data_IF_278979062251
#
_entry.id   IF_278979062251
#
_cell.length_a   1.000
_cell.length_b   1.000
_cell.length_c   1.000
_cell.angle_alpha   90.00
_cell.angle_beta   90.00
_cell.angle_gamma   90.00
#
_symmetry.space_group_name_H-M   'P 1'
#
loop_
_entity.id
_entity.type
_entity.pdbx_description
1 polymer ?
#
# COMPACT_ATOMS: atom_id res chain seq x y z
N UNK A 1 -5.79 15.61 14.63
CA UNK A 1 -5.84 15.43 13.21
C UNK A 1 -3.90 15.02 13.21
N UNK A 2 -3.47 14.04 12.66
CA UNK A 2 -1.66 13.94 12.84
C UNK A 2 -1.33 13.44 11.57
N UNK A 3 -1.27 13.91 10.49
CA UNK A 3 -0.57 14.00 9.04
C UNK A 3 0.38 13.46 9.60
N UNK A 4 0.67 12.30 9.57
CA UNK A 4 1.94 11.38 9.77
C UNK A 4 2.69 11.87 8.19
N UNK A 5 3.56 12.46 8.16
CA UNK A 5 4.44 12.78 6.51
C UNK A 5 5.14 11.39 6.65
N UNK A 6 4.43 10.89 5.76
CA UNK A 6 5.15 8.73 5.52
C UNK A 6 6.62 9.55 4.79
N UNK A 7 7.62 9.02 4.85
CA UNK A 7 8.96 9.38 4.27
C UNK A 7 8.91 8.08 3.41
N UNK A 8 9.11 8.33 2.34
CA UNK A 8 8.70 7.30 0.95
C UNK A 8 10.16 6.31 1.41
N UNK A 9 11.36 7.24 1.79
CA UNK A 9 12.77 6.46 1.68
C UNK A 9 12.79 5.36 2.78
N UNK A 10 11.78 5.45 3.84
CA UNK A 10 12.10 4.75 5.34
C UNK A 10 11.35 3.27 5.02
N UNK A 11 10.27 3.25 3.67
CA UNK A 11 9.51 2.39 3.48
C UNK A 11 9.90 1.22 3.17
N UNK A 12 9.80 0.33 3.70
CA UNK A 12 10.32 -0.94 2.84
C UNK A 12 10.07 -1.23 1.38
N UNK A 13 10.64 -2.29 0.85
CA UNK A 13 10.42 -2.61 -0.47
C UNK A 13 8.81 -3.13 -0.77
N UNK A 14 9.39 -4.06 0.11
CA UNK A 14 7.56 -4.67 0.46
C UNK A 14 6.90 -4.16 1.30
N UNK A 15 5.77 -3.38 0.97
CA UNK A 15 4.67 -2.66 1.64
C UNK A 15 3.52 -3.61 1.92
N UNK A 16 2.69 -3.32 3.26
CA UNK A 16 1.76 -4.44 3.58
C UNK A 16 0.66 -3.86 3.14
N UNK A 17 -0.28 -4.02 3.47
CA UNK A 17 -1.53 -3.33 3.84
C UNK A 17 -2.00 -2.61 4.94
N UNK A 18 -1.16 -2.27 5.79
CA UNK A 18 -1.10 -1.64 6.54
C UNK A 18 -0.29 -0.28 5.92
N UNK A 19 0.72 -0.34 5.94
CA UNK A 19 1.31 0.66 4.99
C UNK A 19 0.40 1.23 4.08
N UNK A 20 -0.48 0.59 2.86
CA UNK A 20 -1.25 1.29 2.13
C UNK A 20 -2.49 2.23 2.90
N UNK A 21 -2.96 1.39 3.94
CA UNK A 21 -3.96 2.24 4.89
C UNK A 21 -3.62 3.48 4.98
N UNK A 22 -2.21 3.50 5.91
CA UNK A 22 -1.55 4.60 6.82
C UNK A 22 -1.13 6.06 5.31
N UNK A 23 -0.72 5.37 4.02
CA UNK A 23 -0.35 6.15 3.10
C UNK A 23 -1.60 7.04 2.67
N UNK A 24 -2.70 6.18 2.12
CA UNK A 24 -4.19 6.60 1.61
C UNK A 24 -5.42 6.92 2.69
N UNK A 25 -4.60 6.67 3.81
CA UNK A 25 -5.43 7.24 4.72
C UNK A 25 -7.05 6.46 5.51
N UNK A 26 -7.04 5.65 4.39
CA UNK A 26 -8.35 4.86 3.98
C UNK A 26 -9.05 3.73 5.37
N UNK A 27 -9.83 3.10 5.44
CA UNK A 27 -10.44 2.03 6.18
C UNK A 27 -9.72 1.03 6.07
N UNK A 28 -9.93 -0.10 7.14
CA UNK A 28 -9.52 -1.41 6.98
C UNK A 28 -9.77 -2.13 5.87
N UNK A 29 -11.34 -2.30 6.02
CA UNK A 29 -12.10 -2.46 5.28
C UNK A 29 -12.17 -2.12 3.87
N UNK A 30 -11.78 -1.01 3.25
CA UNK A 30 -11.57 -0.46 2.32
C UNK A 30 -10.24 -0.91 1.45
N UNK A 31 -8.98 -0.68 2.29
CA UNK A 31 -7.88 -1.38 2.14
C UNK A 31 -7.61 -2.90 1.70
N UNK A 32 -8.50 -3.91 2.17
CA UNK A 32 -8.50 -4.92 2.40
C UNK A 32 -9.67 -5.37 0.60
N UNK A 33 -10.46 -4.46 0.43
CA UNK A 33 -11.16 -4.53 -1.05
C UNK A 33 -10.30 -3.89 -1.91
N UNK A 34 -9.54 -3.38 -1.66
CA UNK A 34 -9.02 -2.88 -2.80
C UNK A 34 -7.38 -4.02 -2.89
N UNK A 35 -6.94 -4.68 -2.04
CA UNK A 35 -6.51 -5.77 -2.64
C UNK A 35 -6.51 -6.79 -2.93
N UNK A 36 -7.69 -7.07 -3.21
CA UNK A 36 -8.38 -8.29 -3.80
C UNK A 36 -8.61 -7.76 -5.73
N UNK A 37 -8.66 -6.53 -5.79
CA UNK A 37 -9.06 -6.07 -7.32
C UNK A 37 -7.92 -4.82 -7.02
N UNK A 38 -6.60 -4.80 -6.73
CA UNK A 38 -5.58 -3.75 -6.84
C UNK A 38 -4.96 -3.19 -7.90
N UNK A 39 -5.19 -2.42 -8.27
CA UNK A 39 -4.42 -1.11 -9.48
C UNK A 39 -2.70 -1.40 -9.96
N UNK A 40 -2.49 -1.98 -8.58
CA UNK A 40 -0.69 -2.11 -8.98
C UNK A 40 -0.22 -3.52 -8.57
N UNK A 41 0.86 -3.96 -8.93
CA UNK A 41 1.55 -5.64 -8.21
C UNK A 41 1.69 -5.64 -6.92
N UNK A 42 0.67 -6.64 -6.72
CA UNK A 42 0.43 -7.66 -5.40
C UNK A 42 0.68 -9.00 -5.03
N UNK A 43 1.75 -9.28 -4.47
CA UNK A 43 2.13 -10.68 -3.72
C UNK A 43 1.50 -11.58 -2.82
N UNK A 44 0.50 -12.49 -2.84
CA UNK A 44 -0.32 -13.19 -1.99
C UNK A 44 0.88 -14.18 -1.30
N UNK A 45 1.31 -14.19 -0.22
CA UNK A 45 2.50 -15.29 0.25
C UNK A 45 1.34 -15.93 1.40
N UNK A 46 1.10 -16.91 1.19
CA UNK A 46 0.06 -17.76 2.06
C UNK A 46 -0.94 -16.59 2.47
N UNK A 47 -1.49 -16.40 3.73
CA UNK A 47 -2.14 -15.06 4.63
C UNK A 47 -1.64 -13.62 4.40
N UNK A 48 -0.50 -13.11 3.78
CA UNK A 48 0.60 -12.07 3.37
C UNK A 48 0.32 -11.60 2.13
N UNK A 49 -0.26 -10.49 2.67
CA UNK A 49 -0.33 -9.31 1.08
C UNK A 49 1.43 -8.57 1.27
N UNK A 50 1.98 -8.59 0.20
CA UNK A 50 3.04 -7.68 -0.29
C UNK A 50 2.92 -7.35 -1.51
N UNK A 51 3.48 -5.71 -1.33
CA UNK A 51 2.69 -5.15 -2.20
C UNK A 51 4.44 -4.21 -2.99
N UNK A 52 4.83 -4.10 -4.21
CA UNK A 52 5.49 -3.82 -4.33
C UNK A 52 6.12 -2.27 -4.16
N UNK A 53 6.56 -1.65 -3.47
CA UNK A 53 6.79 0.25 -3.08
C UNK A 53 6.93 0.54 -4.30
N UNK A 54 7.71 0.28 -5.00
CA UNK A 54 7.92 1.00 -6.77
C UNK A 54 6.62 0.84 -7.42
N UNK A 55 5.83 -0.34 -7.39
CA UNK A 55 4.48 -0.63 -8.03
C UNK A 55 3.64 0.64 -7.82
N UNK A 56 2.91 0.71 -6.53
CA UNK A 56 2.22 1.04 -5.88
C UNK A 56 2.97 2.88 -5.97
N UNK A 57 3.97 3.08 -5.56
CA UNK A 57 4.25 4.69 -6.30
C UNK A 57 3.82 5.09 -7.59
N UNK A 58 4.33 4.31 -8.31
CA UNK A 58 4.06 4.33 -9.81
C UNK A 58 2.86 4.91 -10.42
N UNK A 59 1.90 3.39 -9.83
CA UNK A 59 0.27 3.62 -9.86
C UNK A 59 -0.42 5.24 -8.98
N UNK A 60 0.20 5.25 -8.13
CA UNK A 60 -0.23 6.69 -7.10
C UNK A 60 0.39 7.75 -7.54
N UNK A 61 1.57 8.10 -8.24
CA UNK A 61 1.71 9.51 -8.96
C UNK A 61 1.34 9.22 -10.50
N UNK A 62 0.63 8.61 -11.23
CA UNK A 62 -0.45 8.47 -12.24
C UNK A 62 1.15 8.44 -13.00
N UNK A 63 2.20 7.57 -13.05
CA UNK A 63 3.15 7.13 -14.29
C UNK A 63 2.94 5.42 -14.64
#
# INVERSE_FOLDING_TARGET
>A
MITTQINREELPEALTPRHIQEILQIGKKQTYEMMENPPFHVVKVGRLYKISKKAFFKWFDGE
#
